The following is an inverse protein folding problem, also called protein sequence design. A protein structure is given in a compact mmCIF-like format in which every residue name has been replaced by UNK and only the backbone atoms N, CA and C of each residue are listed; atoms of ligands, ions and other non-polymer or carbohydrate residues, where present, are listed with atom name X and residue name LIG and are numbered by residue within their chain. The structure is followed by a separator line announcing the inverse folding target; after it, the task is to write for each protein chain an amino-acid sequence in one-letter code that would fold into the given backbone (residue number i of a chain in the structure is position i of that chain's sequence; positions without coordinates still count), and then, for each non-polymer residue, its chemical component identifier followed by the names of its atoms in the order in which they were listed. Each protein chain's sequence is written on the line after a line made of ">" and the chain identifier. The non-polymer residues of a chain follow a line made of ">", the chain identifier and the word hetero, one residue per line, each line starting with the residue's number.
data_IF_202074064509
#
_entry.id   IF_202074064509
#
_cell.length_a   1.000
_cell.length_b   1.000
_cell.length_c   1.000
_cell.angle_alpha   90.00
_cell.angle_beta   90.00
_cell.angle_gamma   90.00
#
_symmetry.space_group_name_H-M   'P 1'
#
loop_
_entity.id
_entity.type
_entity.pdbx_description
1 polymer ?
#
# COMPACT_ATOMS: atom_id res chain seq x y z
N UNK A 1 24.92 6.27 5.63
CA UNK A 1 25.56 4.68 6.91
C UNK A 1 25.00 5.24 8.24
N UNK A 2 25.96 6.16 8.77
CA UNK A 2 25.35 6.03 10.66
C UNK A 2 24.14 6.55 10.52
N UNK A 3 23.16 7.45 9.66
CA UNK A 3 22.21 7.26 10.00
C UNK A 3 20.82 6.40 9.29
N UNK A 4 21.39 5.70 8.73
CA UNK A 4 20.57 4.85 8.07
C UNK A 4 20.72 3.65 9.32
N UNK A 5 21.88 3.22 10.24
CA UNK A 5 22.28 2.44 11.11
C UNK A 5 21.23 3.05 12.39
N UNK A 6 21.39 3.94 12.56
CA UNK A 6 20.20 4.46 13.82
C UNK A 6 18.41 4.70 13.67
N UNK A 7 18.54 4.98 12.07
CA UNK A 7 17.06 4.56 11.92
C UNK A 7 16.60 3.07 12.09
N UNK A 8 17.64 2.23 11.78
CA UNK A 8 17.01 1.20 11.88
C UNK A 8 16.81 0.47 13.48
N UNK A 9 17.86 0.79 14.12
CA UNK A 9 18.13 0.61 15.36
C UNK A 9 16.42 1.52 16.26
N UNK A 10 16.24 2.58 15.89
CA UNK A 10 15.01 3.02 16.54
C UNK A 10 13.84 2.49 16.05
N UNK A 11 13.49 1.87 14.56
CA UNK A 11 12.71 1.11 14.15
C UNK A 11 12.37 -0.69 14.99
N UNK A 12 13.96 -1.34 15.48
CA UNK A 12 13.31 -2.32 16.37
C UNK A 12 13.64 -1.68 17.33
N UNK A 13 13.63 -1.09 18.40
CA UNK A 13 12.90 0.00 19.06
C UNK A 13 11.61 0.05 19.87
N UNK A 14 10.59 0.03 17.80
CA UNK A 14 9.64 0.73 18.37
C UNK A 14 9.33 2.09 18.19
N UNK A 15 10.41 2.93 18.13
CA UNK A 15 10.65 4.29 18.52
C UNK A 15 10.56 4.94 16.60
N UNK A 16 9.26 5.00 15.98
CA UNK A 16 9.36 5.71 14.89
C UNK A 16 9.42 6.82 14.25
N UNK A 17 8.95 7.56 15.29
CA UNK A 17 9.13 9.73 15.52
C UNK A 17 10.57 9.36 15.58
N UNK A 18 11.54 8.96 16.39
CA UNK A 18 13.06 9.22 16.04
C UNK A 18 13.56 8.53 15.13
N UNK A 19 13.26 7.18 14.21
CA UNK A 19 13.50 6.87 12.98
C UNK A 19 13.64 8.03 11.99
N UNK A 20 12.37 8.30 12.28
CA UNK A 20 11.65 9.57 10.91
C UNK A 20 12.69 10.74 10.97
N UNK A 21 13.12 11.37 12.11
CA UNK A 21 13.88 12.48 12.00
C UNK A 21 15.16 12.18 11.58
N UNK A 22 15.81 10.70 12.31
CA UNK A 22 17.11 10.43 11.37
C UNK A 22 16.73 10.39 9.62
N UNK A 23 16.23 9.68 9.16
CA UNK A 23 15.42 9.74 7.91
C UNK A 23 15.58 10.93 7.14
N UNK A 24 15.03 11.94 7.88
CA UNK A 24 14.70 13.55 7.19
C UNK A 24 15.80 14.09 7.24
N UNK A 25 16.81 14.10 8.67
CA UNK A 25 17.87 14.78 8.46
C UNK A 25 18.88 14.15 7.32
N UNK A 26 19.01 12.30 6.94
CA UNK A 26 19.75 12.25 6.27
C UNK A 26 19.21 12.66 4.78
N UNK A 27 17.82 12.94 4.49
CA UNK A 27 17.27 13.43 3.33
C UNK A 27 17.68 14.93 3.03
N UNK A 28 18.11 15.85 3.99
CA UNK A 28 18.37 17.25 3.66
C UNK A 28 20.03 17.43 3.91
N UNK A 29 20.75 16.35 4.29
CA UNK A 29 22.06 16.01 3.50
C UNK A 29 22.16 16.02 2.22
N UNK A 30 21.33 14.99 1.81
CA UNK A 30 20.83 14.72 0.58
C UNK A 30 20.26 15.65 -0.55
N UNK A 31 19.69 16.49 0.17
CA UNK A 31 19.23 17.93 -0.45
C UNK A 31 20.21 18.64 -1.69
N UNK A 32 21.71 18.49 -0.89
CA UNK A 32 22.67 19.26 -1.60
C UNK A 32 22.42 18.53 -3.58
N UNK A 33 22.41 19.59 -4.26
CA UNK A 33 22.74 19.10 -5.29
C UNK A 33 23.74 18.13 -6.31
N UNK A 34 24.38 17.24 -5.48
CA UNK A 34 25.19 16.03 -5.69
C UNK A 34 24.70 14.76 -5.57
N UNK A 35 23.34 14.59 -5.41
CA UNK A 35 22.67 13.53 -5.47
C UNK A 35 22.05 12.84 -6.19
N UNK A 36 22.25 11.48 -6.56
CA UNK A 36 21.46 10.95 -7.53
C UNK A 36 20.21 10.73 -7.63
N UNK A 37 19.28 10.82 -8.65
CA UNK A 37 17.60 11.02 -8.43
C UNK A 37 17.46 9.68 -7.43
N UNK A 38 17.96 8.17 -7.73
CA UNK A 38 17.44 7.00 -7.26
C UNK A 38 17.49 6.97 -5.76
N UNK A 39 18.70 7.65 -5.19
CA UNK A 39 18.87 7.79 -3.70
C UNK A 39 17.66 8.51 -3.10
N UNK A 40 17.16 9.62 -3.87
CA UNK A 40 16.20 10.48 -3.41
C UNK A 40 14.63 9.69 -3.05
N UNK A 41 14.61 9.16 -4.09
CA UNK A 41 13.34 7.82 -4.47
C UNK A 41 13.41 6.63 -3.37
N UNK A 42 14.58 6.18 -2.70
CA UNK A 42 14.78 5.49 -1.91
C UNK A 42 14.36 6.19 -0.71
N UNK A 43 15.03 7.17 -0.34
CA UNK A 43 14.45 7.68 1.19
C UNK A 43 13.31 8.12 1.29
N UNK A 44 12.66 8.52 0.04
CA UNK A 44 11.32 8.91 0.18
C UNK A 44 10.29 7.70 0.58
N UNK A 45 10.55 6.96 0.16
CA UNK A 45 10.32 5.40 0.12
C UNK A 45 10.55 4.89 1.49
N UNK A 46 11.46 4.47 1.69
CA UNK A 46 11.69 4.54 3.63
C UNK A 46 11.03 5.59 4.29
N UNK A 47 10.86 6.65 4.52
CA UNK A 47 9.61 7.82 4.98
C UNK A 47 8.50 7.04 5.02
N UNK A 48 8.02 6.49 3.49
CA UNK A 48 6.62 6.17 3.62
C UNK A 48 6.70 4.86 4.74
N UNK A 49 7.06 4.05 4.15
CA UNK A 49 7.27 3.10 5.30
C UNK A 49 7.30 2.80 6.74
N UNK A 50 8.23 4.34 7.15
CA UNK A 50 7.92 4.74 8.61
C UNK A 50 6.59 5.10 8.64
N UNK A 51 6.21 6.44 8.05
CA UNK A 51 4.46 6.41 8.23
C UNK A 51 3.35 5.36 7.94
N UNK A 52 3.64 4.42 6.74
CA UNK A 52 3.17 3.14 6.88
C UNK A 52 3.08 2.52 8.87
N UNK A 53 3.73 2.34 9.19
CA UNK A 53 4.19 1.49 10.61
C UNK A 53 3.68 2.40 11.87
N UNK A 54 3.32 3.58 11.12
CA UNK A 54 2.98 4.90 12.43
C UNK A 54 1.01 4.75 12.28
N UNK A 55 0.89 3.80 11.35
CA UNK A 55 -0.78 4.22 10.74
C UNK A 55 -1.03 5.59 9.69
N UNK A 56 -0.27 6.49 9.73
CA UNK A 56 -0.47 7.50 8.75
C UNK A 56 -0.37 7.57 7.46
N UNK A 57 -1.16 6.92 7.11
CA UNK A 57 -1.81 6.32 5.52
C UNK A 57 -1.40 7.49 4.44
N UNK A 58 -2.15 8.65 4.51
CA UNK A 58 -2.27 10.13 3.82
C UNK A 58 -0.55 10.50 3.77
N UNK A 59 -0.16 10.34 4.57
CA UNK A 59 1.79 10.77 4.49
C UNK A 59 2.05 9.89 3.76
N UNK A 60 2.16 8.46 4.13
CA UNK A 60 2.40 7.48 3.74
C UNK A 60 2.30 7.38 1.74
N UNK A 61 0.82 7.74 1.43
CA UNK A 61 0.86 8.24 0.32
C UNK A 61 1.58 8.97 -0.77
N UNK A 62 1.61 10.23 -0.11
CA UNK A 62 2.25 11.50 0.28
C UNK A 62 3.88 11.45 -0.39
N UNK A 63 4.69 10.59 0.52
CA UNK A 63 6.14 10.15 0.20
C UNK A 63 5.99 9.04 -0.77
N UNK A 64 5.52 8.43 -1.07
CA UNK A 64 5.04 7.16 -2.02
C UNK A 64 5.13 7.98 -3.96
N UNK A 65 4.22 8.84 -3.41
CA UNK A 65 4.15 9.93 -4.74
C UNK A 65 4.68 10.40 -5.18
N UNK A 66 5.73 11.30 -4.04
CA UNK A 66 7.49 11.65 -4.58
C UNK A 66 8.37 10.63 -4.71
N UNK A 67 8.78 9.47 -4.53
CA UNK A 67 9.08 8.86 -4.77
C UNK A 67 8.89 8.25 -6.33
N UNK A 68 7.65 7.93 -6.71
CA UNK A 68 7.85 7.77 -7.94
C UNK A 68 8.07 9.20 -9.26
N UNK A 69 7.29 10.35 -8.39
CA UNK A 69 8.03 11.39 -9.10
C UNK A 69 9.45 11.82 -9.81
N UNK A 70 10.31 11.30 -8.48
CA UNK A 70 11.51 11.20 -8.87
C UNK A 70 12.39 10.09 -9.33
N UNK A 71 11.60 9.21 -9.45
CA UNK A 71 11.71 8.19 -10.59
C UNK A 71 11.23 8.87 -12.17
N UNK A 72 10.28 9.22 -12.09
CA UNK A 72 9.36 9.89 -13.96
C UNK A 72 10.46 11.05 -14.33
N UNK A 73 10.94 11.71 -13.45
CA UNK A 73 11.82 12.69 -14.07
C UNK A 73 12.82 12.64 -14.90
N UNK A 74 13.68 11.37 -14.33
CA UNK A 74 14.78 11.54 -14.84
C UNK A 74 15.81 10.14 -14.73
N UNK A 75 14.79 9.02 -14.89
CA UNK A 75 15.17 7.62 -14.95
C UNK A 75 13.99 6.83 -16.11
N UNK A 76 13.66 7.79 -17.12
CA UNK A 76 13.56 7.35 -18.57
C UNK A 76 14.12 6.01 -18.88
N UNK A 77 13.72 4.70 -18.76
CA UNK A 77 13.77 3.54 -19.71
C UNK A 77 14.98 2.53 -19.19
N UNK A 78 14.98 2.56 -18.06
CA UNK A 78 15.70 1.29 -17.53
C UNK A 78 14.79 0.47 -16.91
N UNK A 79 14.66 -1.03 -16.69
CA UNK A 79 14.72 -2.31 -16.56
C UNK A 79 14.23 -2.04 -15.24
N UNK A 80 15.31 -1.54 -14.70
CA UNK A 80 15.75 -1.39 -13.04
C UNK A 80 14.28 -0.56 -12.36
N UNK A 81 14.04 0.71 -12.97
CA UNK A 81 13.27 1.22 -12.64
C UNK A 81 12.18 1.37 -12.82
N UNK A 82 11.59 0.17 -14.04
CA UNK A 82 10.53 -0.25 -13.87
C UNK A 82 10.05 -1.43 -13.30
N UNK A 83 10.61 -1.94 -12.95
CA UNK A 83 10.29 -3.09 -11.74
C UNK A 83 10.80 -2.30 -10.11
N UNK A 84 10.66 -0.99 -9.79
CA UNK A 84 11.08 -0.20 -8.31
C UNK A 84 9.57 0.50 -8.46
N UNK A 85 9.09 0.90 -9.78
CA UNK A 85 7.75 1.53 -9.91
C UNK A 85 6.79 0.68 -9.81
N UNK A 86 6.68 -0.28 -10.28
CA UNK A 86 5.99 -1.28 -10.15
C UNK A 86 5.78 -1.84 -8.30
N UNK A 87 6.89 -1.72 -7.31
CA UNK A 87 6.80 -2.13 -6.08
C UNK A 87 6.35 -1.05 -5.40
N UNK A 88 6.31 0.24 -5.58
CA UNK A 88 6.09 1.24 -5.52
C UNK A 88 4.31 1.48 -5.42
N UNK A 89 4.44 1.14 -6.35
CA UNK A 89 3.00 1.04 -7.16
C UNK A 89 1.71 0.68 -6.26
N UNK A 90 2.49 -0.86 -5.98
CA UNK A 90 2.14 -2.31 -5.03
C UNK A 90 1.80 -1.64 -3.51
N UNK A 91 2.81 -0.92 -2.70
CA UNK A 91 3.05 0.06 -1.76
C UNK A 91 1.67 1.14 -1.46
N UNK A 92 1.54 1.43 -2.55
CA UNK A 92 0.56 2.80 -3.07
C UNK A 92 -0.98 2.37 -2.40
N UNK A 93 -0.80 0.91 -3.80
CA UNK A 93 -2.40 0.26 -3.45
C UNK A 93 -3.03 0.38 -2.51
N UNK A 94 -1.92 -0.82 -1.26
CA UNK A 94 -2.20 -1.07 -0.15
C UNK A 94 -2.34 -0.20 0.81
N UNK A 95 -1.49 1.09 0.59
CA UNK A 95 -1.63 2.28 1.16
C UNK A 95 -3.15 2.95 1.07
N UNK A 96 -3.80 3.05 -0.09
CA UNK A 96 -5.02 3.68 -0.71
C UNK A 96 -6.08 2.79 -0.32
N UNK A 97 -5.96 1.52 -0.19
CA UNK A 97 -7.18 0.69 0.05
C UNK A 97 -7.21 0.91 2.10
N UNK A 98 -5.88 1.10 2.67
CA UNK A 98 -6.12 1.86 3.96
C UNK A 98 -6.98 2.89 4.37
N UNK A 99 -6.51 4.04 3.30
CA UNK A 99 -7.59 5.37 3.26
C UNK A 99 -9.43 5.50 2.72
N UNK A 100 -9.57 3.99 3.03
CA UNK A 100 -11.09 3.45 1.68
C UNK A 100 -10.73 4.02 0.42
N UNK A 101 -9.61 4.45 -0.19
CA UNK A 101 -9.73 4.83 -1.24
C UNK A 101 -9.53 3.36 -2.50
N UNK A 102 -10.58 2.47 -2.83
CA UNK A 102 -10.39 0.96 -3.25
C UNK A 102 -10.38 1.12 -4.80
N UNK A 103 -11.06 2.35 -5.50
CA UNK A 103 -11.06 2.18 -6.67
C UNK A 103 -9.79 2.32 -7.09
N UNK A 104 -9.56 3.44 -6.61
CA UNK A 104 -8.10 3.95 -6.99
C UNK A 104 -6.66 2.70 -6.69
N UNK A 105 -7.12 2.27 -5.31
CA UNK A 105 -5.92 0.55 -5.19
C UNK A 105 -6.02 -0.17 -6.39
N UNK A 106 -7.46 -0.16 -6.92
CA UNK A 106 -7.85 -1.63 -7.66
C UNK A 106 -7.18 -0.90 -8.63
N UNK A 107 -6.99 0.66 -9.42
CA UNK A 107 -6.65 0.73 -10.96
C UNK A 107 -4.92 0.79 -10.77
N UNK A 108 -4.23 1.22 -9.41
CA UNK A 108 -2.88 1.17 -9.34
C UNK A 108 -2.41 -0.01 -9.30
N UNK A 109 -3.17 -1.20 -8.41
CA UNK A 109 -2.44 -2.27 -8.79
C UNK A 109 -2.87 -3.44 -9.66
N UNK A 110 -3.92 -2.81 -10.59
CA UNK A 110 -4.13 -3.65 -12.14
C UNK A 110 -3.27 -3.36 -12.94
N UNK A 111 -2.80 -2.04 -13.11
CA UNK A 111 -1.76 -1.63 -14.18
C UNK A 111 -0.20 -2.27 -13.64
N UNK A 112 -0.21 -2.19 -12.29
CA UNK A 112 1.56 -2.92 -12.06
C UNK A 112 1.57 -4.07 -12.60
N UNK A 113 0.39 -5.13 -12.29
CA UNK A 113 0.33 -6.15 -12.45
C UNK A 113 0.45 -7.07 -13.58
N UNK A 114 0.18 -5.88 -14.71
CA UNK A 114 -0.17 -6.15 -16.20
C UNK A 114 1.25 -5.47 -16.69
N UNK A 115 2.45 -4.70 -16.16
CA UNK A 115 3.57 -4.29 -15.71
C UNK A 115 4.39 -5.29 -16.10
N UNK A 116 4.30 -6.16 -14.49
CA UNK A 116 4.94 -7.58 -14.16
C UNK A 116 4.81 -8.84 -14.99
N UNK A 117 3.52 -8.36 -16.01
CA UNK A 117 3.08 -9.75 -17.22
C UNK A 117 2.52 -10.61 -16.36
N UNK A 118 2.24 -10.50 -14.90
CA UNK A 118 1.28 -11.03 -13.86
C UNK A 118 0.04 -11.58 -14.92
N UNK A 119 -0.74 -10.60 -15.75
CA UNK A 119 -2.15 -10.40 -16.03
C UNK A 119 -2.08 -10.49 -17.54
N UNK A 120 -1.00 -11.64 -18.15
CA UNK A 120 -1.27 -11.62 -19.97
C UNK A 120 -2.27 -13.33 -20.23
N UNK A 121 -2.47 -14.38 -18.69
CA UNK A 121 -3.20 -15.13 -19.53
C UNK A 121 -4.62 -14.51 -19.01
N UNK A 122 -5.26 -15.54 -19.86
CA UNK A 122 -7.18 -15.20 -20.00
C UNK A 122 -7.31 -15.32 -17.91
N UNK A 123 -7.06 -16.92 -18.05
CA UNK A 123 -6.82 -16.97 -16.25
C UNK A 123 -7.03 -16.41 -15.34
N UNK A 124 -5.65 -15.66 -15.91
CA UNK A 124 -5.02 -14.49 -14.39
C UNK A 124 -5.93 -13.00 -14.41
N UNK A 125 -6.02 -13.00 -15.72
CA UNK A 125 -7.26 -11.79 -15.74
C UNK A 125 -8.68 -12.03 -15.12
N UNK A 126 -8.89 -13.54 -15.28
CA UNK A 126 -10.52 -13.35 -14.67
C UNK A 126 -10.72 -13.85 -13.21
N UNK A 127 -9.58 -14.45 -12.36
CA UNK A 127 -9.03 -14.75 -11.08
C UNK A 127 -8.95 -13.04 -10.21
N UNK A 128 -8.61 -12.17 -11.01
CA UNK A 128 -8.19 -10.82 -10.76
C UNK A 128 -9.50 -9.82 -10.82
N UNK A 129 -10.52 -9.91 -11.78
CA UNK A 129 -11.66 -9.39 -11.79
C UNK A 129 -12.40 -10.12 -10.65
N UNK A 130 -12.57 -11.08 -10.51
CA UNK A 130 -13.29 -12.16 -8.97
C UNK A 130 -12.62 -11.08 -7.95
N UNK A 131 -10.83 -11.61 -7.65
CA UNK A 131 -10.85 -10.90 -6.33
C UNK A 131 -11.36 -9.58 -6.56
N UNK A 132 -11.31 -8.51 -7.30
CA UNK A 132 -12.01 -7.11 -7.55
C UNK A 132 -12.95 -7.05 -6.79
N UNK A 133 -13.90 -7.90 -7.41
CA UNK A 133 -15.62 -7.69 -6.94
C UNK A 133 -16.05 -8.48 -5.65
N UNK A 134 -15.08 -9.49 -5.06
CA UNK A 134 -15.33 -10.03 -3.34
C UNK A 134 -14.45 -8.77 -2.81
N UNK A 135 -13.38 -7.86 -2.99
CA UNK A 135 -12.63 -7.09 -2.13
C UNK A 135 -13.71 -5.47 -2.85
N UNK A 136 -14.77 -5.65 -3.66
CA UNK A 136 -15.63 -4.22 -3.49
C UNK A 136 -16.84 -4.51 -2.86
N UNK A 137 -17.03 -6.09 -2.91
CA UNK A 137 -18.34 -6.45 -2.21
C UNK A 137 -18.30 -7.16 -0.89
N UNK A 138 -16.85 -7.07 -0.13
CA UNK A 138 -16.56 -6.84 1.28
C UNK A 138 -16.43 -6.03 1.67
N UNK A 139 -15.69 -4.72 1.18
CA UNK A 139 -15.32 -3.50 1.38
C UNK A 139 -17.28 -2.70 1.64
N UNK A 140 -17.96 -3.02 0.58
CA UNK A 140 -19.27 -1.89 0.41
C UNK A 140 -20.61 -2.72 1.85
N UNK A 141 -20.22 -4.13 1.84
CA UNK A 141 -20.84 -4.57 3.14
C UNK A 141 -19.81 -4.26 4.56
N UNK A 142 -18.60 -4.50 4.61
CA UNK A 142 -18.03 -3.41 5.79
C UNK A 142 -18.47 -2.20 6.27
N UNK A 143 -18.95 -1.38 4.78
CA UNK A 143 -19.03 0.41 5.32
C UNK A 143 -20.58 0.03 5.82
N UNK A 144 -21.92 -0.67 5.24
CA UNK A 144 -22.73 -0.62 5.73
C UNK A 144 -23.10 -1.65 7.02
N UNK A 145 -22.42 -2.36 7.14
CA UNK A 145 -22.04 -3.31 8.17
C UNK A 145 -21.67 -1.87 9.24
N UNK A 146 -20.61 -1.07 8.92
CA UNK A 146 -20.33 0.31 9.69
C UNK A 146 -21.36 1.29 10.63
N UNK A 147 -22.07 1.26 9.74
CA UNK A 147 -23.79 1.91 9.60
C UNK A 147 -24.86 1.64 10.46
N UNK A 148 -24.36 -0.24 11.00
CA UNK A 148 -25.80 -0.72 11.41
C UNK A 148 -25.44 -1.11 12.91
N UNK A 149 -23.83 -0.98 12.93
CA UNK A 149 -23.49 -0.68 14.46
C UNK A 149 -22.63 -2.49 15.28
N UNK A 150 -23.33 -3.22 14.31
CA UNK A 150 -22.89 -5.26 14.76
C UNK A 150 -21.48 -5.48 14.09
N UNK A 151 -20.80 -6.15 15.86
CA UNK A 151 -19.21 -6.40 15.51
C UNK A 151 -19.23 -7.96 14.62
N UNK A 152 -18.21 -8.66 14.10
CA UNK A 152 -17.68 -9.09 13.13
C UNK A 152 -18.67 -10.58 13.88
N UNK A 153 -18.51 -11.12 14.72
CA UNK A 153 -18.77 -12.33 15.86
C UNK A 153 -19.85 -12.55 16.02
N UNK A 154 -20.99 -11.31 16.26
CA UNK A 154 -21.91 -10.99 16.03
C UNK A 154 -23.03 -11.37 14.73
N UNK A 155 -22.24 -11.46 13.52
CA UNK A 155 -22.88 -11.39 12.58
C UNK A 155 -22.50 -12.88 12.02
N UNK A 156 -20.99 -13.44 12.03
CA UNK A 156 -21.15 -14.90 11.48
C UNK A 156 -22.17 -16.11 12.70
N UNK A 157 -22.37 -15.68 13.72
CA UNK A 157 -23.43 -16.53 14.21
C UNK A 157 -24.32 -15.95 14.14
N UNK A 158 -25.43 -14.93 13.40
CA UNK A 158 -26.27 -14.42 13.13
C UNK A 158 -26.80 -15.40 11.55
N UNK A 159 -25.69 -15.09 10.87
CA UNK A 159 -25.65 -16.23 9.54
C UNK A 159 -25.60 -17.38 9.33
N UNK A 160 -24.84 -18.18 10.33
CA UNK A 160 -25.06 -19.36 10.69
C UNK A 160 -26.26 -19.79 11.45
N UNK A 161 -27.03 -19.06 12.11
CA UNK A 161 -28.61 -19.27 12.43
C UNK A 161 -29.61 -19.17 11.15
N UNK A 162 -29.29 -18.41 10.31
CA UNK A 162 -30.08 -17.82 8.99
C UNK A 162 -29.93 -19.40 8.16
N UNK A 163 -28.72 -19.89 7.99
CA UNK A 163 -28.43 -20.78 7.31
C UNK A 163 -29.30 -22.05 7.43
N UNK A 164 -28.99 -22.71 8.95
CA UNK A 164 -29.77 -23.62 9.57
C UNK A 164 -31.52 -23.61 9.04
N UNK A 165 -32.15 -22.19 9.20
CA UNK A 165 -33.43 -22.27 9.26
C UNK A 165 -33.75 -22.35 7.93
N UNK A 166 -32.98 -22.11 7.03
CA UNK A 166 -33.44 -22.03 4.91
C UNK A 166 -32.71 -23.62 4.89
N UNK A 167 -32.06 -24.62 5.10
CA UNK A 167 -31.80 -25.63 5.45
C UNK A 167 -33.09 -26.68 5.96
N UNK A 168 -33.61 -26.24 6.99
CA UNK A 168 -34.90 -27.00 8.07
C UNK A 168 -36.04 -26.55 7.13
N UNK A 169 -36.06 -25.71 5.57
CA UNK A 169 -37.14 -25.30 5.50
C UNK A 169 -37.03 -25.92 3.54
N UNK A 170 -36.24 -26.04 3.19
CA UNK A 170 -35.87 -27.51 2.02
C UNK A 170 -36.15 -28.57 2.15
#
# INVERSE_FOLDING_TARGET
>A
MILDLIATIYIQQRDLESSLRCVFERMDLFQSPLLVDSLLSYTQRDIAGIYRSLGRWEECISFLNKSLQSLNDREKESFMSERRRTFINIELASSMLRCGRLQDAISVAEHSMKTMGVLTSHETRQEWKLFCKIVEECSSKLVSQALSGLTMKEWIDKEEAREKLEEEKA
#
